data_IF_884729863039
#
_entry.id   IF_884729863039
#
_cell.length_a   1.000
_cell.length_b   1.000
_cell.length_c   1.000
_cell.angle_alpha   90.00
_cell.angle_beta   90.00
_cell.angle_gamma   90.00
#
_symmetry.space_group_name_H-M   'P 1'
#
loop_
_entity.id
_entity.type
_entity.pdbx_description
1 polymer ?
#
# COMPACT_ATOMS: atom_id res chain seq x y z
N UNK A 1 -9.41 -12.52 -3.37
CA UNK A 1 -9.16 -13.44 -2.37
C UNK A 1 -9.33 -14.65 -2.80
N UNK A 2 -8.04 -15.37 -2.49
CA UNK A 2 -8.16 -17.38 -3.10
C UNK A 2 -9.35 -17.77 -2.20
N UNK A 3 -9.65 -17.40 -1.34
CA UNK A 3 -11.22 -17.91 -0.18
C UNK A 3 -12.51 -17.27 -1.44
N UNK A 4 -12.02 -16.70 -2.73
CA UNK A 4 -12.96 -17.28 -4.15
C UNK A 4 -14.40 -16.23 -3.51
N UNK A 5 -14.77 -16.13 -2.58
CA UNK A 5 -16.03 -15.65 -2.13
C UNK A 5 -16.46 -15.35 -0.57
N UNK A 6 -15.29 -14.37 -0.17
CA UNK A 6 -15.12 -13.41 1.18
C UNK A 6 -14.60 -12.41 0.78
N UNK A 7 -15.45 -11.01 1.54
CA UNK A 7 -15.07 -9.66 1.54
C UNK A 7 -14.70 -9.21 2.74
N UNK A 8 -13.42 -9.00 2.99
CA UNK A 8 -12.50 -8.36 4.28
C UNK A 8 -13.37 -6.43 3.96
N UNK A 9 -13.62 -6.22 5.47
CA UNK A 9 -14.27 -4.47 6.01
C UNK A 9 -13.03 -4.29 7.48
N UNK A 10 -12.82 -3.34 7.45
CA UNK A 10 -12.31 -2.92 8.84
C UNK A 10 -13.42 -1.58 8.76
N UNK A 11 -14.22 -2.05 10.34
CA UNK A 11 -14.85 -1.14 11.03
C UNK A 11 -15.02 -0.85 12.17
N UNK A 12 -14.75 0.45 12.84
CA UNK A 12 -14.66 0.25 13.91
C UNK A 12 -13.67 -0.39 14.37
N UNK A 13 -12.31 0.16 14.00
CA UNK A 13 -10.79 -0.74 14.39
C UNK A 13 -11.20 -2.21 14.79
N UNK A 14 -11.98 -2.93 13.99
CA UNK A 14 -11.88 -4.41 13.95
C UNK A 14 -11.93 -4.76 12.31
N UNK A 15 -11.07 -5.72 11.99
CA UNK A 15 -11.14 -6.41 10.93
C UNK A 15 -12.74 -7.86 11.08
N UNK A 16 -13.34 -7.72 9.97
CA UNK A 16 -14.71 -8.87 9.67
C UNK A 16 -13.97 -9.11 8.36
N UNK A 17 -14.44 -10.69 8.39
CA UNK A 17 -14.50 -11.41 6.79
C UNK A 17 -16.07 -11.12 7.07
N UNK A 18 -16.41 -11.64 6.02
CA UNK A 18 -17.85 -11.27 5.46
C UNK A 18 -18.07 -12.20 4.14
N UNK A 19 -18.06 -13.46 4.88
CA UNK A 19 -18.47 -14.97 3.53
C UNK A 19 -19.55 -14.48 2.55
N UNK A 20 -19.47 -15.42 1.48
CA UNK A 20 -20.73 -15.15 0.35
C UNK A 20 -22.39 -15.26 0.79
N UNK A 21 -22.46 -15.84 2.04
CA UNK A 21 -23.87 -16.63 2.32
C UNK A 21 -23.87 -15.14 3.35
N UNK A 22 -23.18 -14.53 3.54
CA UNK A 22 -23.35 -12.86 4.53
C UNK A 22 -23.13 -13.40 5.64
N UNK A 23 -22.29 -14.46 6.15
CA UNK A 23 -21.97 -14.40 7.84
C UNK A 23 -20.79 -13.62 7.85
N UNK A 24 -21.09 -12.65 9.22
CA UNK A 24 -19.64 -12.15 9.71
C UNK A 24 -19.03 -12.45 10.95
N UNK A 25 -18.01 -12.74 10.57
CA UNK A 25 -16.78 -13.14 11.40
C UNK A 25 -15.71 -12.44 11.82
N UNK A 26 -15.31 -11.55 12.63
CA UNK A 26 -13.98 -10.52 13.59
C UNK A 26 -12.80 -11.36 13.60
N UNK A 27 -12.09 -11.20 12.60
CA UNK A 27 -10.72 -11.92 12.67
C UNK A 27 -9.86 -11.14 13.29
N UNK A 28 -9.83 -10.23 13.77
CA UNK A 28 -8.77 -9.42 14.59
C UNK A 28 -9.29 -7.73 14.88
N UNK A 29 -8.51 -7.09 16.10
CA UNK A 29 -8.77 -5.66 16.16
C UNK A 29 -7.28 -5.13 16.20
N UNK A 30 -7.41 -3.75 15.27
CA UNK A 30 -6.58 -3.05 14.92
C UNK A 30 -6.01 -2.07 16.39
N UNK A 31 -5.19 -1.36 16.45
CA UNK A 31 -4.62 -0.45 18.07
C UNK A 31 -5.44 0.96 17.13
N UNK A 32 -6.22 1.65 16.30
CA UNK A 32 -6.76 2.61 15.78
C UNK A 32 -8.42 2.35 15.75
N UNK A 33 -8.86 2.80 16.21
CA UNK A 33 -10.68 2.99 15.96
C UNK A 33 -11.04 3.96 15.06
N UNK A 34 -10.08 5.16 14.24
CA UNK A 34 -10.70 5.64 13.60
C UNK A 34 -9.86 6.18 12.27
N UNK A 35 -10.26 6.44 11.40
CA UNK A 35 -9.40 7.00 10.13
C UNK A 35 -9.60 6.30 9.56
N UNK A 36 -8.90 6.24 7.92
CA UNK A 36 -8.85 5.01 7.10
C UNK A 36 -8.05 3.98 7.23
N UNK A 37 -8.29 2.83 6.60
CA UNK A 37 -7.35 1.83 6.38
C UNK A 37 -6.88 1.70 4.87
N UNK A 38 -5.56 1.15 4.67
CA UNK A 38 -5.70 0.64 3.26
C UNK A 38 -5.34 -0.78 3.51
N UNK A 39 -5.41 -1.52 2.19
CA UNK A 39 -5.52 -2.85 2.26
C UNK A 39 -4.78 -3.60 1.31
N UNK A 40 -4.06 -4.28 0.68
CA UNK A 40 -3.68 -5.01 -0.17
C UNK A 40 -3.65 -6.62 -0.06
N UNK A 41 -3.40 -7.37 -1.04
CA UNK A 41 -3.52 -9.02 -0.85
C UNK A 41 -2.67 -9.46 -1.91
N UNK A 42 -1.96 -10.59 -1.14
CA UNK A 42 -1.52 -11.37 -2.11
C UNK A 42 -1.57 -12.89 -2.25
N UNK A 43 -2.27 -12.88 -1.92
CA UNK A 43 -3.34 -14.17 -2.09
C UNK A 43 -2.64 -15.41 -0.61
N UNK A 44 -2.12 -15.58 0.16
CA UNK A 44 -1.94 -16.03 1.46
C UNK A 44 -1.90 -14.91 2.37
N UNK A 45 -1.32 -13.73 2.30
CA UNK A 45 -2.06 -12.57 3.44
C UNK A 45 -2.69 -11.17 2.90
N UNK A 46 -3.59 -11.05 3.47
CA UNK A 46 -4.29 -9.52 3.53
C UNK A 46 -3.21 -8.55 4.57
N UNK A 47 -2.58 -7.69 3.60
CA UNK A 47 -1.97 -6.66 4.76
C UNK A 47 -2.28 -5.44 4.74
N UNK A 48 -2.87 -4.98 6.24
CA UNK A 48 -3.15 -4.10 6.04
C UNK A 48 -2.86 -2.46 7.33
N UNK A 49 -2.91 -1.47 6.63
CA UNK A 49 -1.90 0.23 7.61
C UNK A 49 -2.90 0.77 7.81
N UNK A 50 -2.82 2.05 8.79
CA UNK A 50 -3.83 2.31 9.40
C UNK A 50 -3.09 3.73 9.99
N UNK A 51 -1.99 4.50 9.50
CA UNK A 51 -1.50 5.22 9.26
C UNK A 51 -0.56 5.59 10.68
N UNK A 52 -0.96 4.08 11.87
CA UNK A 52 -0.04 4.24 12.91
C UNK A 52 0.72 3.19 12.85
N UNK A 53 0.27 1.56 12.66
CA UNK A 53 0.80 0.63 12.69
C UNK A 53 0.46 -0.31 11.46
N UNK A 54 0.48 -1.52 11.18
CA UNK A 54 0.84 -2.07 9.86
C UNK A 54 0.01 -3.54 10.71
N UNK A 55 -0.82 -4.43 9.74
CA UNK A 55 -0.66 -5.68 10.23
C UNK A 55 -1.04 -6.70 9.03
N UNK A 56 -0.79 -8.14 9.38
CA UNK A 56 -1.22 -9.45 8.70
C UNK A 56 -2.47 -10.22 8.90
N UNK A 57 -3.25 -10.63 7.93
CA UNK A 57 -4.56 -11.19 8.14
C UNK A 57 -3.37 -12.68 7.29
N UNK A 58 -2.85 -13.55 8.17
CA UNK A 58 -2.72 -14.76 7.33
C UNK A 58 -3.66 -16.03 6.97
N UNK A 59 -3.96 -16.26 5.56
CA UNK A 59 -5.74 -17.09 5.32
C UNK A 59 -5.52 -18.17 5.94
N UNK A 60 -4.46 -18.94 5.63
CA UNK A 60 -4.36 -21.05 5.88
C UNK A 60 -4.19 -20.85 7.27
N UNK A 61 -3.52 -19.84 7.94
CA UNK A 61 -3.57 -20.20 9.61
C UNK A 61 -4.98 -19.55 10.04
N UNK A 62 -5.74 -18.56 9.36
CA UNK A 62 -6.69 -17.46 10.18
C UNK A 62 -5.61 -16.64 10.94
N UNK A 63 -4.84 -16.46 11.15
CA UNK A 63 -4.21 -15.17 11.90
C UNK A 63 -4.17 -14.04 11.92
N UNK A 64 -4.56 -13.45 12.58
CA UNK A 64 -3.98 -11.94 12.44
C UNK A 64 -3.12 -11.10 13.56
N UNK A 65 -2.05 -10.88 12.84
CA UNK A 65 -0.84 -10.23 13.84
C UNK A 65 -0.59 -8.88 13.27
N UNK A 66 -0.16 -8.02 14.12
CA UNK A 66 0.43 -6.64 14.26
C UNK A 66 1.75 -6.35 13.46
N UNK A 67 2.24 -6.31 12.58
CA UNK A 67 3.80 -5.73 12.20
C UNK A 67 4.98 -5.71 13.44
N UNK A 68 5.44 -6.64 13.91
CA UNK A 68 6.27 -6.49 14.96
C UNK A 68 7.72 -6.27 14.31
N UNK A 69 7.95 -6.51 13.23
CA UNK A 69 9.15 -5.93 12.95
C UNK A 69 9.96 -4.23 13.71
N UNK A 70 10.93 -4.21 13.77
CA UNK A 70 11.62 -2.87 14.01
C UNK A 70 11.38 -1.93 12.96
N UNK A 71 12.14 -2.23 11.41
CA UNK A 71 12.38 -2.05 10.47
C UNK A 71 11.26 -1.77 10.09
N UNK A 72 10.27 -2.04 10.13
CA UNK A 72 8.71 -1.34 9.25
C UNK A 72 8.71 0.08 9.46
N UNK A 73 8.44 0.85 8.57
CA UNK A 73 8.48 1.82 8.39
C UNK A 73 6.93 3.00 8.92
N UNK A 74 7.13 3.03 10.52
CA UNK A 74 5.67 3.33 11.29
C UNK A 74 4.91 4.52 10.53
N UNK A 75 4.16 4.75 10.68
CA UNK A 75 3.21 5.44 10.11
C UNK A 75 2.45 5.68 8.04
N UNK A 76 2.81 4.35 7.79
CA UNK A 76 2.66 4.07 6.53
C UNK A 76 1.25 4.39 6.96
N UNK A 77 0.40 5.19 5.23
CA UNK A 77 -0.97 5.25 5.04
C UNK A 77 -1.44 4.93 3.68
N UNK A 78 -0.98 4.47 3.03
CA UNK A 78 -1.14 3.60 1.86
C UNK A 78 -0.31 2.45 1.63
N UNK A 79 -0.62 1.29 1.25
CA UNK A 79 0.08 0.09 0.95
C UNK A 79 -0.43 -0.63 -0.97
N UNK A 80 0.32 -1.39 -1.29
CA UNK A 80 0.25 -2.10 -2.78
C UNK A 80 0.65 -2.93 -2.58
N UNK A 81 0.73 -3.79 -4.05
CA UNK A 81 1.29 -5.15 -3.51
C UNK A 81 1.97 -5.45 -5.17
N UNK A 82 2.91 -5.64 -5.21
CA UNK A 82 3.39 -5.80 -6.58
C UNK A 82 5.06 -6.73 -6.47
N UNK A 83 5.11 -7.58 -7.74
CA UNK A 83 6.16 -8.07 -8.26
C UNK A 83 6.69 -8.99 -6.31
N UNK A 84 6.00 -9.46 -5.77
CA UNK A 84 6.13 -10.74 -4.51
C UNK A 84 6.36 -9.49 -2.96
N UNK A 85 5.95 -8.22 -3.77
CA UNK A 85 6.38 -7.49 -1.79
C UNK A 85 5.26 -6.25 -1.79
N UNK A 86 5.05 -6.28 -0.76
CA UNK A 86 3.77 -5.54 -0.08
C UNK A 86 4.60 -4.17 -0.18
N UNK A 87 4.09 -2.94 -0.43
CA UNK A 87 5.18 -1.65 -0.95
C UNK A 87 4.13 -0.37 0.02
N UNK A 88 4.90 0.32 0.86
CA UNK A 88 4.20 1.33 1.89
C UNK A 88 5.19 2.45 1.38
N UNK A 89 3.86 3.54 1.37
CA UNK A 89 4.53 5.18 1.96
C UNK A 89 4.87 5.28 3.17
N UNK A 90 5.50 6.26 3.69
CA UNK A 90 5.50 7.05 5.06
C UNK A 90 4.96 8.48 4.41
N UNK A 91 3.97 8.64 5.46
CA UNK A 91 3.27 10.15 5.60
C UNK A 91 4.32 11.05 6.06
N UNK A 92 4.27 12.18 5.13
CA UNK A 92 5.29 13.38 5.25
C UNK A 92 6.76 12.79 4.63
N UNK A 93 6.67 12.78 3.85
CA UNK A 93 8.27 12.18 3.07
C UNK A 93 8.04 11.41 2.38
N UNK A 94 9.34 11.63 1.32
CA UNK A 94 9.75 11.25 0.00
C UNK A 94 9.40 9.40 -0.26
N UNK A 95 10.20 8.57 0.44
CA UNK A 95 10.21 7.40 0.69
C UNK A 95 8.89 6.22 0.13
N UNK A 96 9.03 5.18 -0.19
CA UNK A 96 8.31 4.21 -0.34
C UNK A 96 8.89 2.69 0.00
N UNK A 97 8.79 2.00 1.25
CA UNK A 97 9.34 0.95 1.28
C UNK A 97 9.15 -0.38 0.89
N UNK A 98 9.91 -1.52 1.12
CA UNK A 98 9.45 -3.13 0.51
C UNK A 98 9.76 -4.06 1.86
N UNK A 99 8.92 -4.76 1.78
CA UNK A 99 8.88 -5.70 2.10
C UNK A 99 9.93 -6.78 2.29
N UNK A 100 10.17 -8.20 2.52
CA UNK A 100 10.25 -9.69 2.33
C UNK A 100 9.51 -9.76 1.69
N UNK A 101 10.15 -10.68 1.14
CA UNK A 101 9.23 -11.19 -0.69
C UNK A 101 8.24 -12.22 0.23
N UNK A 102 6.99 -11.88 -0.47
CA UNK A 102 5.83 -12.77 -0.06
C UNK A 102 5.07 -12.16 1.46
N UNK A 103 5.83 -11.38 2.02
CA UNK A 103 5.53 -11.30 3.64
C UNK A 103 5.69 -9.73 4.38
N UNK A 104 4.64 -9.65 4.61
CA UNK A 104 3.85 -8.35 4.95
C UNK A 104 4.64 -8.58 6.78
N UNK A 105 5.10 -9.67 6.99
CA UNK A 105 5.54 -9.42 8.52
C UNK A 105 7.42 -9.13 8.66
N UNK A 106 7.94 -9.02 7.34
CA UNK A 106 9.11 -9.06 7.34
C UNK A 106 9.52 -8.00 6.40
N UNK A 107 10.64 -6.85 7.51
CA UNK A 107 10.75 -5.88 6.52
C UNK A 107 12.38 -5.15 6.94
N UNK A 108 13.32 -4.45 5.70
CA UNK A 108 14.76 -3.96 5.92
C UNK A 108 14.38 -2.09 6.32
N UNK A 109 14.98 -1.39 7.25
CA UNK A 109 14.89 -0.13 6.72
C UNK A 109 15.98 0.16 5.63
N UNK A 110 16.55 -0.72 4.78
CA UNK A 110 17.29 -0.35 3.64
C UNK A 110 16.65 -0.39 2.67
N UNK A 111 15.44 -1.15 2.58
CA UNK A 111 14.59 -1.70 1.39
C UNK A 111 13.70 -0.61 1.36
N UNK A 112 14.35 0.34 0.63
CA UNK A 112 13.81 1.92 -0.10
C UNK A 112 14.07 2.49 -1.03
N UNK A 113 13.16 3.22 -1.61
CA UNK A 113 13.59 4.34 -2.66
C UNK A 113 13.00 5.89 -2.04
N UNK A 114 13.65 6.51 -3.13
CA UNK A 114 13.13 8.14 -2.53
C UNK A 114 12.08 8.46 -4.21
N UNK A 115 11.15 9.02 -4.15
CA UNK A 115 10.55 9.10 -5.05
C UNK A 115 10.53 10.72 -4.95
N UNK A 116 11.92 11.50 -5.90
CA UNK A 116 13.03 12.45 -5.49
C UNK A 116 12.98 13.33 -7.06
N UNK A 117 12.02 13.02 -8.13
CA UNK A 117 12.25 13.47 -8.94
C UNK A 117 12.05 15.24 -8.95
N UNK A 118 11.08 15.60 -8.02
CA UNK A 118 11.15 16.84 -7.48
C UNK A 118 10.84 16.42 -5.90
N UNK A 119 11.18 17.67 -5.01
CA UNK A 119 10.91 18.05 -3.81
C UNK A 119 9.44 18.00 -2.98
N UNK A 120 8.49 16.76 -3.31
CA UNK A 120 7.39 16.66 -3.08
C UNK A 120 7.34 15.40 -1.93
N UNK A 121 6.14 15.81 -1.21
CA UNK A 121 5.99 14.13 -0.37
C UNK A 121 5.04 13.60 -1.06
N UNK A 122 5.01 11.72 -0.41
CA UNK A 122 4.11 11.34 -1.23
C UNK A 122 2.86 10.57 -0.44
N UNK A 123 1.94 10.76 -0.94
CA UNK A 123 0.56 10.90 -1.05
C UNK A 123 -0.18 9.55 -0.61
N UNK A 124 0.30 8.72 -1.76
CA UNK A 124 0.24 7.18 -1.94
C UNK A 124 0.89 6.69 -2.86
N UNK A 125 1.08 5.00 -2.59
CA UNK A 125 1.67 4.29 -3.32
C UNK A 125 0.34 3.49 -4.31
N UNK A 126 0.90 3.10 -5.84
CA UNK A 126 0.11 2.70 -6.24
C UNK A 126 0.36 1.59 -6.92
N UNK A 127 0.11 0.20 -7.40
CA UNK A 127 1.04 -0.77 -8.63
C UNK A 127 -0.52 -0.73 -9.72
N UNK A 128 0.03 -1.04 -10.53
CA UNK A 128 -0.77 -1.29 -12.04
C UNK A 128 0.24 -1.42 -13.17
N UNK A 129 -0.47 -2.49 -14.01
CA UNK A 129 -0.01 -2.83 -14.99
C UNK A 129 1.84 -3.26 -15.26
N UNK A 130 2.51 -3.82 -14.08
CA UNK A 130 3.64 -4.16 -13.52
C UNK A 130 4.53 -2.89 -13.06
N UNK A 131 3.81 -1.65 -13.24
CA UNK A 131 4.70 -0.41 -12.50
C UNK A 131 4.13 -0.07 -10.96
N UNK A 132 5.29 0.34 -10.65
CA UNK A 132 4.64 0.93 -9.07
C UNK A 132 4.74 2.25 -9.54
N UNK A 133 3.30 3.09 -9.09
CA UNK A 133 3.79 4.27 -9.02
C UNK A 133 2.70 5.24 -7.47
N UNK A 134 4.12 6.04 -7.41
CA UNK A 134 4.17 6.58 -5.92
C UNK A 134 3.88 8.17 -6.51
N UNK A 135 2.55 8.11 -5.97
CA UNK A 135 2.12 9.92 -6.48
C UNK A 135 2.41 10.41 -4.81
N UNK A 136 3.22 11.67 -5.23
CA UNK A 136 3.31 12.79 -4.49
C UNK A 136 2.20 13.82 -4.67
N UNK A 137 2.46 14.99 -3.88
CA UNK A 137 1.50 16.09 -3.51
C UNK A 137 1.57 16.86 -5.28
N UNK A 138 2.66 16.77 -5.78
CA UNK A 138 2.34 17.44 -7.06
C UNK A 138 3.19 16.79 -7.96
N UNK A 139 4.01 15.28 -7.88
CA UNK A 139 4.58 14.95 -8.97
C UNK A 139 4.17 13.63 -8.71
N UNK A 140 4.14 12.63 -9.93
CA UNK A 140 3.83 11.22 -9.96
C UNK A 140 4.84 10.64 -10.59
N UNK A 141 5.27 9.71 -9.77
CA UNK A 141 6.68 8.90 -10.49
C UNK A 141 6.36 7.67 -11.18
N UNK A 142 6.62 6.42 -12.14
CA UNK A 142 6.64 5.69 -12.43
C UNK A 142 7.46 5.01 -12.18
N UNK A 143 7.67 3.33 -11.85
CA UNK A 143 8.90 2.69 -11.33
C UNK A 143 8.76 1.09 -12.02
N UNK A 144 9.40 0.99 -12.88
CA UNK A 144 9.86 -0.51 -13.42
C UNK A 144 10.27 -1.39 -12.73
N UNK A 145 9.92 -2.63 -12.54
CA UNK A 145 10.63 -3.87 -11.45
C UNK A 145 12.12 -4.07 -12.78
N UNK A 146 13.06 -4.21 -12.08
CA UNK A 146 14.34 -4.09 -12.72
C UNK A 146 15.27 -5.69 -12.20
N UNK A 147 14.30 -6.13 -11.21
CA UNK A 147 15.04 -7.40 -10.77
C UNK A 147 16.51 -7.50 -9.89
N UNK A 148 16.91 -6.31 -9.93
CA UNK A 148 18.20 -5.62 -9.15
C UNK A 148 17.94 -6.38 -7.35
N UNK A 149 18.89 -6.90 -6.77
CA UNK A 149 19.27 -7.55 -5.36
C UNK A 149 19.64 -6.63 -4.55
N UNK A 150 19.92 -5.40 -4.55
CA UNK A 150 19.96 -4.68 -4.10
C UNK A 150 19.26 -3.30 -3.75
N UNK A 151 17.82 -2.82 -4.73
CA UNK A 151 16.72 -2.42 -4.99
C UNK A 151 16.18 -2.52 -6.40
N UNK A 152 15.09 -3.45 -6.05
CA UNK A 152 14.52 -4.65 -7.48
C UNK A 152 13.83 -3.40 -8.41
N UNK A 153 14.02 -1.85 -7.94
CA UNK A 153 12.92 -0.98 -9.34
C UNK A 153 13.93 0.11 -9.20
N UNK A 154 13.80 0.55 -10.32
CA UNK A 154 14.02 1.77 -10.97
C UNK A 154 12.78 2.95 -11.63
N UNK A 155 13.12 3.69 -11.41
CA UNK A 155 12.10 5.17 -11.85
C UNK A 155 12.44 5.37 -13.53
N UNK A 156 11.35 4.82 -14.36
CA UNK A 156 11.19 4.97 -15.53
C UNK A 156 11.16 6.66 -16.25
N UNK A 157 10.25 7.13 -15.41
CA UNK A 157 9.41 8.60 -16.00
C UNK A 157 8.69 9.43 -14.86
N UNK A 158 8.54 10.90 -14.78
CA UNK A 158 7.61 11.34 -14.03
C UNK A 158 7.08 11.92 -14.74
N UNK A 159 5.38 12.58 -13.90
CA UNK A 159 5.26 13.64 -14.62
C UNK A 159 4.81 14.77 -13.41
N UNK A 160 4.50 16.14 -14.05
CA UNK A 160 4.40 17.30 -12.80
C UNK A 160 2.82 17.04 -12.54
N UNK A 161 2.08 16.23 -12.31
CA UNK A 161 1.34 16.16 -11.72
C UNK A 161 0.87 15.43 -10.38
N UNK A 162 0.08 15.73 -9.46
CA UNK A 162 0.32 14.80 -8.29
C UNK A 162 -0.67 14.50 -7.71
N UNK A 163 -1.24 14.00 -6.95
CA UNK A 163 -2.51 13.42 -6.31
C UNK A 163 -3.10 14.36 -5.39
N UNK A 164 -4.08 15.21 -5.67
CA UNK A 164 -4.92 15.91 -4.62
C UNK A 164 -5.51 15.54 -3.53
N UNK A 165 -6.10 14.28 -3.68
CA UNK A 165 -7.15 13.79 -2.83
C UNK A 165 -6.48 11.90 -2.92
N UNK A 166 -5.76 11.76 -1.72
CA UNK A 166 -5.24 10.33 -1.68
C UNK A 166 -5.80 9.21 -1.94
N UNK A 167 -7.63 8.89 -2.10
CA UNK A 167 -8.18 7.96 -2.13
C UNK A 167 -8.81 7.72 -3.68
N UNK A 168 -8.73 8.87 -4.74
CA UNK A 168 -9.11 9.39 -6.21
C UNK A 168 -8.95 8.22 -7.14
N UNK A 169 -7.74 7.57 -6.57
CA UNK A 169 -6.51 6.82 -7.36
C UNK A 169 -7.96 5.68 -8.12
N UNK A 170 -8.21 5.64 -9.34
CA UNK A 170 -9.28 4.15 -9.65
C UNK A 170 -8.50 3.75 -10.86
N UNK A 171 -8.96 2.47 -10.91
CA UNK A 171 -8.68 2.18 -12.40
C UNK A 171 -9.99 2.12 -13.61
N UNK A 172 -9.93 2.09 -14.69
CA UNK A 172 -10.64 3.08 -15.86
C UNK A 172 -10.06 2.28 -17.15
N UNK A 173 -10.96 0.88 -17.47
CA UNK A 173 -10.67 0.05 -18.12
C UNK A 173 -8.77 -0.25 -18.05
N UNK A 174 -8.23 0.02 -19.09
CA UNK A 174 -6.68 -0.01 -19.14
C UNK A 174 -5.67 1.39 -18.48
N UNK A 175 -6.40 2.05 -18.28
CA UNK A 175 -5.67 3.38 -17.59
C UNK A 175 -5.92 3.92 -16.18
N UNK A 176 -5.44 4.88 -15.22
CA UNK A 176 -5.62 5.09 -14.04
C UNK A 176 -6.30 6.87 -14.10
N UNK A 177 -7.28 6.61 -13.50
CA UNK A 177 -7.68 8.27 -13.18
C UNK A 177 -7.83 8.72 -11.63
N UNK A 178 -7.67 10.13 -11.65
CA UNK A 178 -7.26 10.28 -10.61
C UNK A 178 -7.57 11.95 -10.75
N UNK A 179 -8.07 12.40 -9.43
CA UNK A 179 -8.07 14.02 -9.15
C UNK A 179 -6.51 14.63 -8.76
N UNK A 180 -6.03 15.18 -9.77
CA UNK A 180 -4.65 15.47 -9.93
C UNK A 180 -4.46 17.05 -9.59
N UNK A 181 -3.50 17.74 -9.31
CA UNK A 181 -3.28 18.74 -9.10
C UNK A 181 -1.67 19.15 -9.28
N UNK A 182 -1.20 19.90 -9.81
CA UNK A 182 0.24 21.00 -9.89
C UNK A 182 0.72 22.01 -9.29
N UNK A 183 2.12 22.12 -9.15
CA UNK A 183 2.38 23.73 -8.46
C UNK A 183 2.17 24.86 -8.95
N UNK A 184 1.36 24.64 -10.24
CA UNK A 184 0.29 26.32 -10.52
C UNK A 184 -0.75 26.12 -10.55
N UNK A 185 -1.36 25.34 -9.68
CA UNK A 185 -2.66 25.37 -9.36
C UNK A 185 -3.92 24.77 -9.90
N UNK A 186 -3.43 24.52 -11.15
CA UNK A 186 -4.43 23.89 -11.59
C UNK A 186 -4.83 22.36 -11.55
#
# INVERSE_FOLDING_TARGET
SPRGSSMFVVQQGALYEVSSSGTVTNRGTLSTVGGTVCMSDNGAQLFIVDGVAAYTYTYASTTFAVVADADFPNGATTCTYSDRLFIVEKAGGQRFYLSGIDDGQSWDSNDFASADSNPDDLVRVYADHGELIPFGTYTTEFWGWNGATDFPYQRLTAIEWGLAAKWSVTKFSSSLMFLGRNRLGN
#
